data_IF_294903154727
#
_entry.id   IF_294903154727
#
_cell.length_a   1.000
_cell.length_b   1.000
_cell.length_c   1.000
_cell.angle_alpha   90.00
_cell.angle_beta   90.00
_cell.angle_gamma   90.00
#
_symmetry.space_group_name_H-M   'P 1'
#
loop_
_entity.id
_entity.type
_entity.pdbx_description
1 polymer ?
#
# COMPACT_ATOMS: atom_id res chain seq x y z
N UNK A 1 -18.36 36.68 -39.72
CA UNK A 1 -17.83 35.60 -40.75
C UNK A 1 -18.41 34.28 -40.43
N UNK A 2 -19.57 33.66 -40.33
CA UNK A 2 -19.75 32.10 -40.15
C UNK A 2 -19.73 31.13 -41.35
N UNK A 3 -19.12 30.37 -40.88
CA UNK A 3 -19.01 29.19 -41.73
C UNK A 3 -19.23 27.97 -40.92
N UNK A 4 -20.30 27.66 -41.60
CA UNK A 4 -21.25 26.61 -41.03
C UNK A 4 -20.27 25.31 -42.01
N UNK A 5 -20.19 24.29 -40.69
CA UNK A 5 -19.89 22.99 -41.48
C UNK A 5 -21.13 21.95 -40.96
N UNK A 6 -20.80 21.51 -42.62
CA UNK A 6 -22.53 20.42 -42.67
C UNK A 6 -22.39 18.98 -42.19
N UNK A 7 -23.04 18.34 -41.42
CA UNK A 7 -22.94 16.96 -41.34
C UNK A 7 -22.83 16.02 -42.31
N UNK A 8 -22.27 15.11 -42.71
CA UNK A 8 -22.32 13.79 -43.57
C UNK A 8 -23.08 12.95 -43.36
N UNK A 9 -24.06 12.79 -44.32
CA UNK A 9 -25.20 11.60 -44.01
C UNK A 9 -24.29 10.11 -44.00
N UNK A 10 -24.39 9.34 -43.15
CA UNK A 10 -24.41 7.91 -43.10
C UNK A 10 -25.78 6.83 -44.13
N UNK A 11 -25.43 6.40 -45.00
CA UNK A 11 -26.47 5.80 -46.36
C UNK A 11 -26.55 4.50 -45.89
N UNK A 12 -27.86 4.09 -45.09
CA UNK A 12 -28.19 3.04 -44.77
C UNK A 12 -29.20 2.13 -46.16
N UNK A 13 -28.17 1.12 -46.46
CA UNK A 13 -28.97 0.42 -47.22
C UNK A 13 -29.53 -0.45 -46.93
N UNK A 14 -30.89 -0.78 -47.45
CA UNK A 14 -32.02 -1.60 -47.56
C UNK A 14 -32.05 -2.52 -48.35
N UNK A 15 -31.94 -3.61 -48.57
CA UNK A 15 -31.96 -4.66 -49.29
C UNK A 15 -33.11 -5.29 -49.46
N UNK A 16 -34.25 -5.20 -50.50
CA UNK A 16 -35.41 -5.47 -50.72
C UNK A 16 -35.26 -6.91 -51.14
N UNK A 17 -36.28 -7.65 -50.26
CA UNK A 17 -36.81 -8.64 -50.21
C UNK A 17 -37.80 -9.15 -51.74
N UNK A 18 -37.26 -10.13 -52.57
CA UNK A 18 -38.41 -10.47 -53.41
C UNK A 18 -38.91 -12.03 -53.28
N UNK A 19 -39.58 -12.42 -53.08
CA UNK A 19 -40.15 -13.11 -52.63
C UNK A 19 -40.52 -14.41 -54.09
N UNK A 20 -40.16 -15.54 -53.76
CA UNK A 20 -40.45 -16.46 -54.93
C UNK A 20 -40.73 -17.73 -54.24
N UNK A 21 -42.12 -18.33 -54.19
CA UNK A 21 -42.77 -19.70 -53.91
C UNK A 21 -42.19 -20.57 -53.83
N UNK A 22 -42.88 -21.90 -52.92
CA UNK A 22 -42.86 -22.94 -52.38
C UNK A 22 -42.68 -23.42 -52.94
N UNK A 23 -41.64 -24.83 -52.47
CA UNK A 23 -41.81 -26.45 -52.47
C UNK A 23 -40.93 -27.07 -51.47
N UNK A 24 -42.07 -27.95 -51.13
CA UNK A 24 -41.41 -28.68 -49.25
C UNK A 24 -40.24 -29.51 -49.62
N UNK A 25 -39.50 -29.69 -48.92
CA UNK A 25 -38.55 -30.55 -48.25
C UNK A 25 -37.97 -30.18 -47.03
N UNK A 26 -38.07 -31.14 -46.00
CA UNK A 26 -37.40 -32.00 -44.76
C UNK A 26 -35.95 -31.33 -45.02
N UNK A 27 -35.97 -31.53 -43.49
CA UNK A 27 -34.80 -31.20 -42.35
C UNK A 27 -34.45 -30.09 -41.51
N UNK A 28 -35.01 -30.23 -40.69
CA UNK A 28 -34.32 -28.92 -39.74
C UNK A 28 -33.27 -30.01 -39.40
N UNK A 29 -32.42 -29.04 -40.21
CA UNK A 29 -30.88 -28.69 -39.59
C UNK A 29 -31.18 -28.61 -37.95
N UNK A 30 -30.69 -29.06 -37.11
CA UNK A 30 -30.34 -28.52 -35.60
C UNK A 30 -29.33 -27.69 -36.06
N UNK A 31 -29.23 -26.40 -35.59
CA UNK A 31 -28.44 -25.23 -35.58
C UNK A 31 -27.39 -25.70 -34.62
N UNK A 32 -26.56 -26.36 -34.55
CA UNK A 32 -25.93 -26.85 -33.87
C UNK A 32 -24.91 -25.76 -33.01
N UNK A 33 -25.96 -25.03 -32.04
CA UNK A 33 -25.59 -23.86 -30.90
C UNK A 33 -23.70 -24.02 -30.99
N UNK A 34 -23.01 -23.11 -31.33
CA UNK A 34 -22.18 -22.86 -31.01
C UNK A 34 -21.22 -23.19 -29.15
N UNK A 35 -20.88 -24.21 -29.21
CA UNK A 35 -20.62 -24.17 -27.67
C UNK A 35 -20.24 -23.30 -26.53
N UNK A 36 -21.04 -22.85 -25.51
CA UNK A 36 -20.92 -21.28 -24.91
C UNK A 36 -19.60 -21.22 -24.75
N UNK A 37 -18.34 -19.97 -25.02
CA UNK A 37 -17.21 -20.54 -24.86
C UNK A 37 -17.08 -20.42 -22.89
N UNK A 38 -16.47 -21.14 -22.56
CA UNK A 38 -15.62 -21.66 -21.27
C UNK A 38 -15.91 -20.26 -20.90
N UNK A 39 -16.43 -20.12 -19.37
CA UNK A 39 -16.39 -18.80 -18.65
C UNK A 39 -14.80 -18.75 -18.38
N UNK A 40 -14.11 -17.49 -18.93
CA UNK A 40 -12.95 -17.20 -18.22
C UNK A 40 -12.76 -17.34 -16.72
N UNK A 41 -11.70 -17.98 -16.27
CA UNK A 41 -11.20 -17.96 -15.17
C UNK A 41 -9.68 -17.33 -15.26
N UNK A 42 -9.85 -16.44 -13.61
CA UNK A 42 -7.99 -15.68 -13.74
C UNK A 42 -7.97 -16.46 -12.01
N UNK A 43 -6.95 -17.14 -11.74
CA UNK A 43 -6.42 -17.78 -11.03
C UNK A 43 -5.51 -17.10 -10.52
N UNK A 44 -5.62 -16.66 -9.22
CA UNK A 44 -4.83 -15.19 -8.78
C UNK A 44 -4.46 -15.47 -7.50
N UNK A 45 -2.73 -14.83 -7.24
CA UNK A 45 -2.16 -14.95 -5.64
C UNK A 45 -2.12 -13.64 -5.30
N UNK A 46 -2.71 -12.83 -4.53
CA UNK A 46 -2.33 -11.35 -3.50
C UNK A 46 -1.90 -11.07 -2.61
N UNK A 47 -1.46 -10.18 -2.00
CA UNK A 47 -1.06 -9.49 -1.20
C UNK A 47 -2.39 -8.77 -0.95
N UNK A 48 -3.12 -8.87 0.90
CA UNK A 48 -4.34 -8.19 1.29
C UNK A 48 -4.45 -7.26 0.44
N UNK A 49 -3.37 -5.91 0.44
CA UNK A 49 -3.98 -4.62 0.24
C UNK A 49 -3.89 -4.65 -1.09
N UNK A 50 -3.83 -5.39 -2.15
CA UNK A 50 -4.00 -5.39 -3.89
C UNK A 50 -5.11 -6.44 -4.11
N UNK A 51 -5.40 -7.17 -3.72
CA UNK A 51 -6.60 -8.56 -4.06
C UNK A 51 -8.17 -7.37 -4.41
N UNK A 52 -8.35 -6.61 -3.71
CA UNK A 52 -9.64 -5.76 -4.21
C UNK A 52 -9.88 -5.08 -5.93
N UNK A 53 -8.26 -4.87 -6.24
CA UNK A 53 -8.30 -4.35 -7.65
C UNK A 53 -8.82 -5.46 -8.68
N UNK A 54 -7.87 -7.00 -8.38
CA UNK A 54 -8.00 -7.69 -8.72
C UNK A 54 -9.52 -8.70 -9.19
N UNK A 55 -10.31 -8.25 -7.65
CA UNK A 55 -11.68 -8.28 -7.75
C UNK A 55 -12.23 -7.23 -8.96
N UNK A 56 -11.86 -5.96 -8.88
CA UNK A 56 -12.55 -5.16 -9.34
C UNK A 56 -12.73 -6.02 -10.98
N UNK A 57 -11.48 -6.20 -11.31
CA UNK A 57 -11.14 -6.48 -12.99
C UNK A 57 -12.60 -7.32 -13.15
N UNK A 58 -12.55 -8.66 -12.28
CA UNK A 58 -13.30 -9.87 -12.25
C UNK A 58 -14.34 -9.35 -12.51
N UNK A 59 -15.16 -8.58 -11.27
CA UNK A 59 -16.73 -8.24 -11.64
C UNK A 59 -16.47 -7.57 -13.11
N UNK A 60 -16.08 -6.44 -13.27
CA UNK A 60 -15.95 -5.47 -14.53
C UNK A 60 -15.87 -6.19 -15.53
N UNK A 61 -15.25 -7.44 -15.68
CA UNK A 61 -15.17 -8.33 -17.24
C UNK A 61 -16.15 -9.61 -17.21
N UNK A 62 -16.99 -9.58 -15.54
CA UNK A 62 -17.40 -11.23 -15.92
C UNK A 62 -16.68 -12.30 -16.01
N UNK A 63 -15.33 -12.37 -15.39
CA UNK A 63 -14.17 -13.30 -15.23
C UNK A 63 -14.27 -13.98 -13.83
N UNK A 64 -14.56 -15.37 -13.67
CA UNK A 64 -14.39 -16.26 -12.45
C UNK A 64 -12.92 -16.14 -12.18
N UNK A 65 -12.96 -15.24 -10.39
CA UNK A 65 -11.43 -15.20 -9.81
C UNK A 65 -11.65 -15.98 -8.97
N UNK A 66 -10.10 -16.90 -9.14
CA UNK A 66 -10.01 -18.05 -8.31
C UNK A 66 -8.50 -17.97 -7.75
N UNK A 67 -8.72 -17.40 -5.85
CA UNK A 67 -7.93 -17.32 -5.34
C UNK A 67 -6.70 -18.37 -4.89
N UNK A 68 -5.47 -18.25 -5.20
CA UNK A 68 -4.43 -19.49 -4.41
C UNK A 68 -3.61 -19.11 -3.84
N UNK A 69 -2.75 -19.93 -2.35
CA UNK A 69 -2.44 -19.62 -1.56
C UNK A 69 -0.84 -19.35 -1.89
N UNK A 70 -0.95 -20.65 -2.81
CA UNK A 70 0.29 -21.00 -4.18
C UNK A 70 0.89 -19.87 -4.88
N UNK A 71 1.57 -18.81 -4.83
CA UNK A 71 1.83 -18.43 -6.11
C UNK A 71 2.40 -18.98 -7.63
N UNK A 72 2.93 -20.19 -7.17
CA UNK A 72 3.67 -21.06 -8.31
C UNK A 72 1.92 -21.37 -9.25
N UNK A 73 1.25 -21.74 -8.67
CA UNK A 73 -0.30 -22.25 -8.93
C UNK A 73 -1.30 -20.47 -9.86
N UNK A 74 -0.82 -19.49 -9.47
CA UNK A 74 -1.28 -18.22 -9.79
C UNK A 74 -0.65 -17.87 -11.30
N UNK A 75 -1.75 -17.34 -12.25
CA UNK A 75 -1.15 -17.18 -13.22
C UNK A 75 -1.27 -15.34 -13.07
N UNK A 76 -1.89 -15.07 -12.36
CA UNK A 76 -1.67 -13.56 -11.77
C UNK A 76 -1.16 -13.45 -10.73
N UNK A 77 0.13 -12.75 -10.47
CA UNK A 77 0.37 -12.54 -9.04
C UNK A 77 0.41 -10.75 -8.39
N UNK A 78 -0.06 -10.27 -7.94
CA UNK A 78 0.00 -8.67 -6.93
C UNK A 78 0.68 -9.12 -5.77
N UNK A 79 1.79 -8.48 -6.01
CA UNK A 79 2.95 -8.83 -4.68
C UNK A 79 2.92 -7.61 -3.94
N UNK A 80 3.49 -7.53 -2.91
CA UNK A 80 4.20 -6.20 -1.98
C UNK A 80 5.11 -6.05 -1.68
N UNK A 81 6.28 -7.30 -2.59
CA UNK A 81 8.00 -7.61 -2.25
C UNK A 81 7.68 -7.88 -4.59
N UNK A 82 9.29 -7.73 -4.70
CA UNK A 82 9.32 -8.01 -6.18
C UNK A 82 9.09 -9.95 -6.33
N UNK A 83 8.40 -9.85 -7.57
CA UNK A 83 8.67 -11.46 -7.81
C UNK A 83 9.70 -12.30 -7.85
N UNK A 84 9.82 -13.33 -7.22
CA UNK A 84 10.67 -14.78 -7.32
C UNK A 84 10.38 -15.88 -7.74
N UNK A 85 9.23 -15.70 -8.49
CA UNK A 85 9.15 -17.20 -9.77
C UNK A 85 9.63 -16.31 -10.80
N UNK A 86 9.18 -17.35 -12.36
CA UNK A 86 9.31 -16.63 -13.98
C UNK A 86 8.20 -15.99 -13.96
N UNK A 87 8.51 -14.93 -14.17
CA UNK A 87 7.35 -13.97 -15.00
C UNK A 87 7.30 -13.20 -16.35
N UNK A 88 6.60 -13.33 -17.02
CA UNK A 88 7.18 -11.99 -18.14
C UNK A 88 7.87 -10.89 -17.85
N UNK A 89 8.60 -10.59 -18.92
CA UNK A 89 9.27 -9.51 -19.29
C UNK A 89 7.81 -8.27 -19.55
N UNK A 90 7.56 -7.42 -19.00
CA UNK A 90 6.33 -6.79 -19.27
C UNK A 90 6.80 -5.61 -20.78
N UNK A 91 7.68 -5.27 -20.48
CA UNK A 91 8.77 -4.24 -21.46
C UNK A 91 8.58 -5.14 -22.78
N UNK A 92 9.24 -6.63 -22.99
CA UNK A 92 9.27 -7.08 -23.94
C UNK A 92 7.94 -7.81 -24.41
N UNK A 93 6.71 -8.12 -23.70
CA UNK A 93 5.68 -8.82 -24.21
C UNK A 93 4.76 -7.45 -24.97
N UNK A 94 4.09 -8.03 -25.77
CA UNK A 94 3.15 -7.33 -27.20
C UNK A 94 2.07 -6.51 -26.25
N UNK A 95 1.40 -6.91 -25.12
CA UNK A 95 0.35 -6.95 -24.80
C UNK A 95 0.51 -5.82 -23.59
N UNK A 96 1.51 -6.40 -22.74
CA UNK A 96 1.86 -5.45 -21.79
C UNK A 96 2.91 -4.38 -21.75
N UNK A 97 3.43 -4.39 -23.04
CA UNK A 97 4.71 -3.05 -23.04
C UNK A 97 3.82 -2.04 -23.61
N UNK A 98 2.52 -1.68 -23.53
CA UNK A 98 1.51 -0.38 -23.43
C UNK A 98 1.34 0.34 -22.05
N UNK A 99 1.02 -0.97 -21.38
CA UNK A 99 1.11 -1.05 -19.62
C UNK A 99 2.28 -0.03 -19.00
N UNK A 100 3.56 -1.46 -19.40
CA UNK A 100 4.84 -1.23 -18.91
C UNK A 100 5.28 0.92 -19.09
N UNK A 101 4.97 1.38 -20.40
CA UNK A 101 5.04 2.32 -21.09
C UNK A 101 4.32 3.53 -20.02
N UNK A 102 3.15 3.21 -19.80
CA UNK A 102 2.20 3.57 -18.82
C UNK A 102 2.57 4.09 -17.52
N UNK A 103 3.37 3.06 -17.39
CA UNK A 103 3.65 2.87 -15.71
C UNK A 103 5.07 3.34 -15.37
N UNK A 104 5.95 4.35 -16.78
CA UNK A 104 7.25 4.87 -16.78
C UNK A 104 8.02 3.14 -16.63
N UNK A 105 8.11 2.06 -16.76
CA UNK A 105 8.56 1.19 -16.93
C UNK A 105 9.48 1.14 -17.95
N UNK A 106 11.04 1.36 -18.34
CA UNK A 106 11.69 1.80 -19.32
C UNK A 106 12.70 0.67 -19.57
N UNK A 107 12.96 -0.26 -18.68
CA UNK A 107 14.04 -1.28 -18.83
C UNK A 107 13.38 -2.52 -18.87
N UNK A 108 14.42 -3.87 -19.06
CA UNK A 108 12.93 -5.28 -18.73
C UNK A 108 12.94 -5.31 -17.20
N UNK A 109 11.62 -5.69 -17.20
CA UNK A 109 11.18 -5.80 -15.88
C UNK A 109 10.02 -7.06 -15.67
N UNK A 110 10.25 -7.87 -14.48
CA UNK A 110 9.49 -8.31 -14.55
C UNK A 110 7.94 -8.55 -13.95
N UNK A 111 7.76 -7.46 -13.56
CA UNK A 111 6.22 -6.70 -12.84
C UNK A 111 5.79 -5.40 -13.60
N UNK A 112 5.04 -4.87 -13.08
CA UNK A 112 3.71 -3.64 -13.67
C UNK A 112 4.15 -3.12 -12.10
N UNK A 113 4.32 -1.51 -11.66
CA UNK A 113 4.10 -1.39 -10.17
C UNK A 113 2.75 -1.18 -9.84
N UNK A 114 2.11 -1.42 -9.12
CA UNK A 114 0.53 -0.72 -8.56
C UNK A 114 0.49 0.60 -8.29
N UNK A 115 1.42 1.60 -8.29
CA UNK A 115 2.01 2.58 -7.92
C UNK A 115 2.50 2.63 -6.26
N UNK A 116 2.03 3.93 -5.93
CA UNK A 116 2.92 4.43 -4.56
C UNK A 116 1.37 4.75 -3.36
N UNK A 117 1.63 4.15 -2.14
CA UNK A 117 0.53 4.21 -1.11
C UNK A 117 1.24 5.21 0.44
N UNK A 118 0.42 5.76 1.05
CA UNK A 118 1.19 6.60 2.06
C UNK A 118 1.24 5.42 3.21
N UNK A 119 2.15 5.89 4.04
CA UNK A 119 2.98 5.10 5.28
C UNK A 119 3.16 5.68 6.56
N UNK A 120 2.74 5.26 7.42
CA UNK A 120 2.43 5.62 8.78
C UNK A 120 2.23 4.86 9.84
N UNK A 121 1.73 5.53 11.02
CA UNK A 121 0.73 5.20 11.62
C UNK A 121 -0.89 6.35 11.73
N UNK A 122 -1.89 5.23 11.06
CA UNK A 122 -3.23 5.27 11.16
C UNK A 122 -4.13 5.26 12.25
N UNK A 123 -5.19 6.49 12.22
CA UNK A 123 -5.95 7.01 13.82
C UNK A 123 -7.17 7.34 13.79
N UNK A 124 -8.59 7.03 13.64
CA UNK A 124 -9.01 7.93 13.73
C UNK A 124 -9.20 9.40 14.21
N UNK A 125 -9.37 10.32 12.79
CA UNK A 125 -9.46 11.43 13.13
C UNK A 125 -10.25 12.31 14.61
N UNK A 126 -11.48 11.90 14.35
CA UNK A 126 -12.39 12.26 15.18
C UNK A 126 -11.98 11.33 16.74
N UNK A 127 -11.76 10.29 16.82
CA UNK A 127 -10.96 9.74 18.16
C UNK A 127 -10.26 10.14 18.88
N UNK A 128 -9.04 10.98 17.39
CA UNK A 128 -8.03 11.25 18.17
C UNK A 128 -7.98 13.20 18.78
N UNK A 129 -8.69 13.52 17.85
CA UNK A 129 -9.69 15.57 18.45
C UNK A 129 -10.13 15.07 19.96
N UNK A 130 -10.81 13.96 19.63
CA UNK A 130 -11.56 13.64 21.59
C UNK A 130 -10.54 13.75 22.72
N UNK A 131 -9.68 12.85 22.51
CA UNK A 131 -8.48 13.00 23.22
C UNK A 131 -7.20 14.48 23.60
N UNK A 132 -7.24 14.84 22.43
CA UNK A 132 -5.93 15.80 22.35
C UNK A 132 -6.35 17.38 22.20
N UNK A 133 -8.25 17.09 21.94
CA UNK A 133 -9.22 18.67 21.65
C UNK A 133 -8.28 19.25 20.29
N UNK A 134 -8.95 20.01 19.81
CA UNK A 134 -8.66 20.57 18.34
C UNK A 134 -6.98 20.84 18.27
N UNK A 135 -6.58 20.67 17.26
CA UNK A 135 -5.39 20.79 16.42
C UNK A 135 -4.16 19.50 17.29
N UNK A 136 -4.76 18.48 17.90
CA UNK A 136 -4.09 17.46 18.42
C UNK A 136 -3.84 16.87 17.58
N UNK A 137 -4.43 16.22 16.19
CA UNK A 137 -3.66 15.87 15.00
C UNK A 137 -2.57 16.47 14.51
N UNK A 138 -2.68 17.73 14.28
CA UNK A 138 -1.11 18.31 13.98
C UNK A 138 0.24 18.12 14.72
N UNK A 139 -0.35 18.74 16.00
CA UNK A 139 0.51 19.00 17.28
C UNK A 139 1.41 17.35 17.53
N UNK A 140 0.48 16.25 16.98
CA UNK A 140 1.18 14.75 16.99
C UNK A 140 1.81 14.50 15.75
N UNK A 141 1.68 14.99 14.62
CA UNK A 141 2.40 14.57 13.21
C UNK A 141 3.55 15.78 12.92
N UNK A 142 3.62 16.44 14.04
CA UNK A 142 4.85 17.31 13.87
C UNK A 142 5.48 17.37 15.45
N UNK A 143 5.49 16.42 16.07
CA UNK A 143 5.67 15.77 17.66
C UNK A 143 7.20 15.54 17.36
N UNK A 144 8.63 15.51 18.41
CA UNK A 144 9.53 14.64 18.42
C UNK A 144 9.47 13.62 18.36
N UNK A 145 10.50 12.49 18.44
CA UNK A 145 10.94 11.44 19.25
C UNK A 145 10.66 11.39 20.33
N UNK A 146 11.08 12.65 21.07
CA UNK A 146 10.99 12.69 22.62
C UNK A 146 9.29 12.82 22.90
N UNK A 147 9.23 13.75 22.26
CA UNK A 147 7.50 13.94 22.73
C UNK A 147 6.87 12.93 22.18
N UNK A 148 6.78 11.79 21.33
CA UNK A 148 6.18 11.08 20.43
C UNK A 148 6.12 9.99 21.95
N UNK A 149 7.46 9.41 22.12
CA UNK A 149 7.84 8.48 22.81
C UNK A 149 6.57 8.24 24.47
N UNK A 150 7.27 9.97 25.07
CA UNK A 150 6.60 10.12 26.06
C UNK A 150 4.89 9.95 26.19
N UNK A 151 4.83 10.80 24.77
CA UNK A 151 2.65 10.46 24.42
C UNK A 151 2.70 9.05 24.60
N UNK A 152 3.15 8.46 23.57
CA UNK A 152 2.86 6.52 23.84
C UNK A 152 3.08 5.99 25.13
N UNK A 153 4.04 6.54 26.09
CA UNK A 153 3.98 6.37 27.35
C UNK A 153 2.93 6.24 28.11
N UNK A 154 2.66 7.49 27.94
CA UNK A 154 1.67 8.50 28.88
C UNK A 154 -0.06 7.51 28.62
N UNK A 155 -0.01 7.82 27.35
CA UNK A 155 -1.17 7.19 26.62
C UNK A 155 -1.69 5.79 27.18
N UNK A 156 -0.51 4.97 26.89
CA UNK A 156 -0.72 3.38 27.58
C UNK A 156 -1.16 3.86 29.08
N UNK A 157 -0.21 3.91 29.89
CA UNK A 157 -0.80 4.55 30.83
C UNK A 157 -2.10 5.00 30.89
N UNK A 158 -2.60 5.95 30.33
CA UNK A 158 -4.15 6.49 30.44
C UNK A 158 -5.04 5.34 30.21
N UNK A 159 -4.64 4.42 28.90
CA UNK A 159 -5.35 3.84 28.94
C UNK A 159 -5.82 2.57 29.50
N UNK A 160 -5.04 2.41 30.70
CA UNK A 160 -5.13 1.32 31.76
C UNK A 160 -5.89 2.12 32.93
N UNK A 161 -5.96 2.92 33.24
CA UNK A 161 -6.21 4.04 34.68
C UNK A 161 -6.41 5.39 33.97
N UNK A 162 -7.63 6.03 33.12
CA UNK A 162 -8.18 6.92 32.77
C UNK A 162 -8.03 8.13 33.85
N UNK A 163 -7.23 9.31 33.62
CA UNK A 163 -7.15 10.43 34.64
C UNK A 163 -6.70 11.25 33.82
N UNK A 164 -7.26 12.87 33.87
CA UNK A 164 -6.48 13.80 33.21
C UNK A 164 -5.12 14.02 33.68
N UNK A 165 -4.23 14.36 32.48
CA UNK A 165 -2.55 13.90 32.68
C UNK A 165 -2.11 14.77 31.16
N UNK A 166 -1.21 15.85 31.33
CA UNK A 166 -0.98 16.39 30.40
C UNK A 166 0.19 16.03 29.57
N UNK A 167 0.21 16.26 28.39
CA UNK A 167 1.26 15.50 27.81
C UNK A 167 2.03 16.63 26.78
N UNK A 168 3.45 16.73 26.08
CA UNK A 168 3.63 17.93 25.35
C UNK A 168 3.66 17.18 24.01
N UNK A 169 3.24 18.22 22.90
CA UNK A 169 3.29 17.87 21.88
C UNK A 169 3.81 18.90 20.78
N UNK A 170 4.68 18.73 19.90
CA UNK A 170 5.06 20.01 18.98
C UNK A 170 5.09 21.81 20.16
N UNK A 171 5.87 21.22 20.99
CA UNK A 171 6.36 22.24 22.10
C UNK A 171 4.72 23.08 22.64
N UNK A 172 3.55 21.81 22.68
CA UNK A 172 2.54 22.56 23.35
C UNK A 172 1.80 21.46 24.52
N UNK A 173 1.24 22.08 25.57
CA UNK A 173 0.78 21.28 26.44
C UNK A 173 -0.92 21.00 25.71
N UNK A 174 -0.90 19.70 25.95
CA UNK A 174 -2.41 18.96 25.26
C UNK A 174 -2.84 18.08 27.12
N UNK A 175 -3.80 18.16 27.30
CA UNK A 175 -4.19 17.41 28.48
C UNK A 175 -4.87 16.36 27.91
N UNK A 176 -4.79 14.79 28.21
CA UNK A 176 -5.92 14.18 27.86
C UNK A 176 -7.01 13.73 28.92
N UNK A 177 -7.92 14.16 28.37
CA UNK A 177 -9.67 13.74 29.50
C UNK A 177 -9.12 12.89 30.77
N UNK A 178 -10.19 13.38 31.71
CA UNK A 178 -10.29 12.25 32.99
C UNK A 178 -10.99 10.97 33.02
N UNK A 179 -11.45 10.83 31.94
CA UNK A 179 -12.07 9.65 31.33
C UNK A 179 -12.21 9.43 29.74
N UNK A 180 -12.36 8.24 29.97
CA UNK A 180 -12.30 7.10 28.57
C UNK A 180 -13.80 8.31 27.71
N UNK A 181 -13.50 8.57 26.44
CA UNK A 181 -14.43 8.65 25.30
C UNK A 181 -15.27 7.43 25.05
N UNK A 182 -16.24 7.71 25.07
CA UNK A 182 -17.50 6.11 25.07
C UNK A 182 -16.95 5.59 23.64
N UNK A 183 -16.52 5.81 22.32
CA UNK A 183 -15.96 5.50 21.00
C UNK A 183 -14.41 5.08 21.06
N UNK A 184 -14.19 4.75 22.27
CA UNK A 184 -12.53 4.37 22.30
C UNK A 184 -12.64 3.24 23.28
N UNK A 185 -12.43 2.02 22.65
CA UNK A 185 -12.44 0.88 23.00
C UNK A 185 -11.02 0.28 22.76
N UNK A 186 -10.31 0.52 22.38
CA UNK A 186 -8.77 0.82 22.41
C UNK A 186 -8.29 -0.04 23.92
N UNK A 187 -7.89 -0.68 24.13
CA UNK A 187 -7.04 -1.04 25.51
C UNK A 187 -5.59 -0.80 25.23
N UNK A 188 -4.62 -0.63 24.26
CA UNK A 188 -3.08 -0.77 24.30
C UNK A 188 -3.28 0.39 22.46
N UNK A 189 -1.94 0.95 22.67
CA UNK A 189 -1.37 2.37 21.83
C UNK A 189 -1.58 1.35 20.17
N UNK A 190 -0.95 0.80 20.68
CA UNK A 190 -0.76 0.28 19.25
C UNK A 190 -1.19 -0.80 18.56
N UNK A 191 -2.21 -1.19 17.54
CA UNK A 191 -2.24 -2.39 16.47
C UNK A 191 -1.08 -3.06 16.02
N UNK A 192 -0.92 -4.29 15.93
CA UNK A 192 -0.59 -5.27 15.07
C UNK A 192 -0.24 -4.70 13.65
N UNK A 193 1.33 -4.07 13.60
CA UNK A 193 1.30 -3.19 12.23
C UNK A 193 1.06 -4.73 11.03
N UNK A 194 0.59 -3.92 9.68
CA UNK A 194 -0.11 -4.48 8.94
C UNK A 194 1.28 -4.76 7.74
N UNK A 195 2.33 -3.72 7.84
CA UNK A 195 3.72 -3.61 7.01
C UNK A 195 4.60 -2.83 7.81
N UNK A 196 5.50 -4.16 7.81
CA UNK A 196 6.64 -3.68 8.43
C UNK A 196 8.20 -3.25 8.04
N UNK A 197 8.08 -3.19 6.70
CA UNK A 197 9.00 -3.21 5.90
C UNK A 197 9.13 -1.69 5.75
N UNK A 198 8.28 -0.84 5.09
CA UNK A 198 8.09 0.60 4.47
C UNK A 198 9.02 1.25 5.54
N UNK A 199 8.84 1.16 7.34
CA UNK A 199 9.36 1.86 7.95
C UNK A 199 11.11 2.23 7.62
N UNK A 200 11.72 0.93 7.33
CA UNK A 200 12.99 1.04 7.08
C UNK A 200 13.70 1.66 6.08
N UNK A 201 12.44 2.96 5.25
CA UNK A 201 12.49 3.84 4.60
C UNK A 201 13.68 4.82 5.07
N UNK A 202 13.46 5.32 6.66
CA UNK A 202 13.90 6.17 6.84
C UNK A 202 15.24 6.32 7.15
N UNK A 203 15.60 4.57 7.61
CA UNK A 203 16.49 4.67 7.60
C UNK A 203 17.84 4.43 6.79
N UNK A 204 17.27 4.17 5.26
CA UNK A 204 17.97 4.03 4.38
C UNK A 204 18.11 5.97 3.88
N UNK A 205 16.99 6.67 3.89
CA UNK A 205 17.15 8.10 3.58
C UNK A 205 18.71 8.82 4.44
N UNK A 206 18.35 8.24 5.74
CA UNK A 206 19.32 9.13 6.82
C UNK A 206 20.79 8.38 6.33
N UNK A 207 20.88 7.76 5.97
CA UNK A 207 22.09 6.88 5.52
C UNK A 207 21.98 7.77 4.12
N UNK A 208 21.47 8.57 3.34
CA UNK A 208 21.63 9.03 1.89
C UNK A 208 21.33 7.80 1.03
N UNK A 209 21.10 7.06 0.94
CA UNK A 209 20.65 5.97 0.09
C UNK A 209 21.93 4.96 0.00
N UNK A 210 23.18 4.99 1.00
CA UNK A 210 24.21 4.27 1.07
C UNK A 210 23.94 3.14 2.24
N UNK A 211 24.11 1.86 1.24
CA UNK A 211 23.89 0.89 1.70
C UNK A 211 25.18 0.07 2.45
N UNK A 212 26.00 0.62 3.33
CA UNK A 212 27.10 0.60 4.03
C UNK A 212 26.49 0.10 5.60
N UNK A 213 27.36 -0.86 6.29
CA UNK A 213 27.40 -0.63 8.00
C UNK A 213 27.18 0.33 8.47
N UNK A 214 28.19 1.07 7.93
CA UNK A 214 28.72 2.20 8.78
C UNK A 214 27.70 3.33 8.88
N UNK A 215 27.08 3.59 7.47
CA UNK A 215 26.13 4.80 7.06
C UNK A 215 24.63 3.97 8.11
N UNK A 216 23.80 2.61 7.82
CA UNK A 216 22.84 2.51 8.53
C UNK A 216 22.55 1.71 9.61
N UNK A 217 24.21 1.74 10.40
CA UNK A 217 24.03 0.89 12.05
C UNK A 217 23.36 2.01 12.61
N UNK A 218 23.61 3.39 12.39
CA UNK A 218 22.52 4.50 13.54
C UNK A 218 21.63 4.43 13.25
N UNK A 219 21.09 4.91 11.73
CA UNK A 219 19.55 4.66 11.73
C UNK A 219 18.71 3.65 11.78
N UNK A 220 19.39 2.55 11.99
CA UNK A 220 18.72 1.03 12.01
C UNK A 220 18.23 0.92 13.65
N UNK A 221 19.51 1.57 14.98
CA UNK A 221 19.03 1.94 15.89
C UNK A 221 18.13 2.58 16.02
N UNK A 222 17.80 3.56 15.60
CA UNK A 222 16.44 4.70 15.58
C UNK A 222 15.06 3.61 15.19
N UNK A 223 15.41 2.67 14.42
CA UNK A 223 14.27 2.23 13.92
C UNK A 223 14.15 0.91 15.01
N UNK A 224 14.96 0.30 15.67
CA UNK A 224 15.05 -0.24 17.01
C UNK A 224 14.30 0.46 17.96
N UNK A 225 14.28 1.45 18.12
CA UNK A 225 13.50 1.77 19.77
C UNK A 225 12.30 2.25 18.51
N UNK A 226 11.88 2.66 17.85
CA UNK A 226 10.57 2.79 17.52
C UNK A 226 9.85 1.74 17.62
N UNK A 227 10.17 -0.07 17.15
CA UNK A 227 9.79 -1.00 16.79
C UNK A 227 9.57 -1.64 18.24
N UNK A 228 10.97 -0.80 19.30
CA UNK A 228 10.51 -1.23 20.63
C UNK A 228 9.67 -0.60 21.58
N UNK A 229 9.12 0.61 21.07
CA UNK A 229 8.24 1.33 21.77
C UNK A 229 6.79 0.52 21.23
N UNK A 230 6.59 0.42 20.15
CA UNK A 230 5.60 -0.39 19.66
C UNK A 230 5.64 -1.91 19.97
N UNK A 231 6.31 -2.29 20.24
CA UNK A 231 5.95 -4.05 20.78
C UNK A 231 6.00 -3.56 22.54
N UNK A 232 6.17 -2.54 22.83
CA UNK A 232 6.11 -2.37 24.56
C UNK A 232 4.53 -2.19 24.91
N UNK A 233 3.97 -1.55 23.78
CA UNK A 233 2.65 -1.08 24.02
C UNK A 233 1.38 -1.19 23.04
N UNK A 234 1.82 -2.77 22.33
CA UNK A 234 0.90 -3.76 21.37
C UNK A 234 -0.07 -4.61 22.17
N UNK A 235 -1.41 -3.97 21.07
CA UNK A 235 -2.37 -4.92 21.35
C UNK A 235 -1.85 -6.66 20.99
N UNK A 236 -2.84 -7.33 21.42
CA UNK A 236 -2.83 -8.84 20.82
C UNK A 236 -3.70 -8.74 19.29
N UNK A 237 -4.04 -7.64 19.53
CA UNK A 237 -5.38 -7.72 18.11
C UNK A 237 -5.52 -6.48 17.48
N UNK A 238 -5.76 -6.21 16.13
CA UNK A 238 -6.01 -5.30 15.30
C UNK A 238 -7.07 -4.27 16.24
N UNK A 239 -7.96 -5.09 16.45
CA UNK A 239 -9.34 -4.10 17.26
C UNK A 239 -9.22 -3.38 18.42
N UNK A 240 -7.98 -3.84 19.21
CA UNK A 240 -7.69 -3.50 20.56
C UNK A 240 -6.94 -1.94 20.64
N UNK A 241 -5.67 -1.86 19.37
CA UNK A 241 -5.18 -0.92 19.54
C UNK A 241 -5.37 0.20 18.78
N UNK A 242 -5.30 1.59 19.20
CA UNK A 242 -5.29 2.83 18.69
C UNK A 242 -4.46 2.92 17.14
N UNK A 243 -3.44 3.16 17.36
CA UNK A 243 -2.58 3.34 16.51
C UNK A 243 -2.47 2.16 15.38
N UNK A 244 -2.78 1.83 14.09
CA UNK A 244 -2.35 0.91 13.07
C UNK A 244 -0.90 1.37 12.18
N UNK A 245 0.00 0.95 12.19
CA UNK A 245 1.43 1.14 11.11
C UNK A 245 0.67 -0.03 9.87
N UNK A 246 1.44 0.75 8.66
CA UNK A 246 0.89 0.32 7.35
C UNK A 246 0.56 1.25 6.46
N UNK A 247 0.52 0.83 5.04
CA UNK A 247 0.29 1.19 4.25
C UNK A 247 -1.20 2.04 4.16
N UNK A 248 -1.83 2.57 3.44
CA UNK A 248 -3.26 3.26 2.92
C UNK A 248 -4.27 2.06 2.01
N UNK A 249 -3.32 1.55 1.18
CA UNK A 249 -3.84 0.32 0.61
C UNK A 249 -4.55 -1.22 1.85
N UNK A 250 -3.52 -1.12 2.84
CA UNK A 250 -3.42 -2.15 3.75
C UNK A 250 -4.60 -1.86 4.47
N UNK A 251 -4.67 -0.19 5.03
CA UNK A 251 -6.02 0.12 5.95
C UNK A 251 -7.66 -0.28 4.55
N UNK A 252 -7.23 0.07 3.65
CA UNK A 252 -8.17 0.09 2.82
C UNK A 252 -9.02 -1.26 2.82
N UNK A 253 -7.95 -1.78 2.79
CA UNK A 253 -7.86 -3.58 2.91
C UNK A 253 -8.74 -3.65 3.97
N UNK A 254 -8.36 -3.74 5.18
CA UNK A 254 -8.78 -4.26 5.89
C UNK A 254 -10.00 -3.30 6.61
N UNK A 255 -10.77 -2.39 6.48
CA UNK A 255 -11.43 -1.11 6.93
C UNK A 255 -12.87 -0.99 5.94
N UNK A 256 -12.46 -0.93 4.69
CA UNK A 256 -13.05 -0.34 3.88
C UNK A 256 -13.05 1.24 3.63
N UNK A 257 -13.19 1.37 2.43
CA UNK A 257 -13.19 3.02 2.20
C UNK A 257 -13.86 3.86 3.15
N UNK A 258 -15.17 3.60 3.15
CA UNK A 258 -16.26 4.36 4.30
C UNK A 258 -15.51 5.01 5.64
N UNK A 259 -14.93 3.63 6.20
CA UNK A 259 -13.99 3.57 7.48
C UNK A 259 -13.00 4.67 7.18
N UNK A 260 -11.91 4.54 6.30
CA UNK A 260 -10.75 5.20 6.26
C UNK A 260 -10.89 6.47 5.92
N UNK A 261 -12.16 7.38 5.50
CA UNK A 261 -12.62 8.61 5.04
C UNK A 261 -12.06 8.99 6.62
N UNK A 262 -12.35 8.52 8.09
CA UNK A 262 -12.04 9.22 8.91
C UNK A 262 -10.58 9.38 9.80
N UNK A 263 -9.63 8.03 9.13
CA UNK A 263 -8.56 8.17 9.18
C UNK A 263 -7.66 8.95 8.95
N UNK A 264 -6.71 9.66 10.01
CA UNK A 264 -5.57 10.18 9.66
C UNK A 264 -4.24 9.71 9.75
N UNK A 265 -3.44 10.60 9.28
CA UNK A 265 -2.35 10.00 9.12
C UNK A 265 -1.18 10.65 10.08
N UNK A 266 -0.25 9.91 11.00
CA UNK A 266 1.07 10.71 11.89
C UNK A 266 2.22 9.58 11.05
N UNK A 267 3.10 10.14 10.56
CA UNK A 267 4.15 10.12 10.28
C UNK A 267 5.00 8.61 11.14
N UNK A 268 5.71 8.07 10.47
CA UNK A 268 6.71 6.91 11.20
C UNK A 268 7.48 7.39 11.66
N UNK A 269 7.84 7.50 13.44
CA UNK A 269 8.62 8.69 14.20
C UNK A 269 9.47 7.70 14.53
N UNK A 270 10.88 7.74 14.63
CA UNK A 270 12.07 6.79 15.07
C UNK A 270 12.51 8.03 15.70
N UNK A 271 13.61 7.26 16.25
CA UNK A 271 15.32 8.02 17.24
C UNK A 271 16.10 8.09 16.03
N UNK A 272 16.64 9.26 15.22
CA UNK A 272 17.32 9.87 14.54
C UNK A 272 17.97 11.07 15.30
N UNK A 273 18.05 11.13 17.05
CA UNK A 273 18.78 11.96 17.30
C UNK A 273 20.45 11.96 17.45
N UNK A 274 21.46 12.64 17.20
CA UNK A 274 23.20 12.53 17.23
C UNK A 274 23.34 11.65 17.60
N UNK A 275 22.87 10.94 18.70
CA UNK A 275 23.35 9.45 19.31
C UNK A 275 23.42 8.31 18.64
N UNK A 276 22.24 8.80 17.55
CA UNK A 276 21.95 7.08 16.40
C UNK A 276 23.04 7.21 15.25
N UNK A 277 23.42 8.84 14.74
CA UNK A 277 23.83 9.32 13.39
C UNK A 277 25.16 9.29 13.89
N UNK A 278 25.83 8.33 12.85
CA UNK A 278 27.27 8.42 12.57
C UNK A 278 28.33 9.82 11.80
N UNK A 279 27.50 10.30 11.00
CA UNK A 279 27.75 11.65 10.56
C UNK A 279 27.14 12.93 11.19
N UNK A 280 27.68 13.75 11.20
CA UNK A 280 27.43 15.10 11.13
C UNK A 280 26.55 16.21 9.95
N UNK A 281 26.94 15.19 8.91
CA UNK A 281 26.53 15.83 7.68
C UNK A 281 25.45 15.98 7.07
N UNK A 282 23.99 14.95 7.38
CA UNK A 282 22.86 15.04 7.14
C UNK A 282 22.16 15.93 8.03
N UNK A 283 21.26 16.85 7.50
CA UNK A 283 20.14 17.54 8.34
C UNK A 283 18.93 16.48 7.78
N UNK A 284 18.44 16.00 9.13
CA UNK A 284 17.89 15.22 9.12
C UNK A 284 16.67 15.57 10.23
N UNK A 285 16.55 16.81 10.07
CA UNK A 285 14.91 17.80 10.71
C UNK A 285 14.37 17.50 9.25
N UNK A 286 13.25 17.27 9.86
CA UNK A 286 11.94 17.15 9.40
C UNK A 286 12.22 15.36 8.67
N UNK A 287 12.70 14.24 8.73
CA UNK A 287 12.72 13.46 8.16
C UNK A 287 11.35 12.59 8.80
N UNK A 288 11.15 12.85 10.17
CA UNK A 288 10.24 12.18 10.93
C UNK A 288 8.50 13.18 10.62
N UNK A 289 8.55 14.47 10.42
CA UNK A 289 7.63 15.02 10.11
C UNK A 289 6.61 14.59 8.96
N UNK A 290 7.11 14.23 7.99
CA UNK A 290 6.88 13.89 6.87
C UNK A 290 6.49 12.15 6.06
N UNK A 291 5.37 11.98 5.97
CA UNK A 291 5.33 10.42 5.69
C UNK A 291 5.64 10.25 4.81
N UNK A 292 5.81 8.40 4.46
CA UNK A 292 6.38 7.88 3.61
C UNK A 292 5.61 7.32 2.39
N UNK A 293 5.96 7.69 1.37
CA UNK A 293 5.23 7.67 0.11
C UNK A 293 5.78 6.25 -0.19
N UNK A 294 5.77 5.14 0.03
CA UNK A 294 5.78 3.69 -0.01
C UNK A 294 5.59 3.38 -1.40
N UNK A 295 5.94 2.20 -2.02
CA UNK A 295 5.59 1.11 -3.00
C UNK A 295 4.04 0.13 -2.33
N UNK A 296 3.37 0.30 -3.14
CA UNK A 296 1.74 -0.11 -2.88
C UNK A 296 1.92 -1.52 -3.07
N UNK A 297 2.86 -2.00 -4.20
CA UNK A 297 3.13 -3.53 -4.83
C UNK A 297 3.54 -3.51 -6.12
N UNK A 298 3.16 -4.30 -6.67
CA UNK A 298 3.66 -4.73 -8.36
C UNK A 298 2.27 -5.90 -8.68
N UNK A 299 2.11 -5.64 -9.88
CA UNK A 299 1.55 -6.92 -10.83
C UNK A 299 2.21 -7.78 -11.78
N UNK A 300 2.79 -9.06 -11.53
CA UNK A 300 3.14 -10.07 -12.58
C UNK A 300 2.58 -11.08 -13.14
N UNK A 301 2.76 -11.15 -14.32
CA UNK A 301 1.89 -12.23 -14.97
C UNK A 301 2.82 -13.37 -14.97
N UNK A 302 2.64 -14.71 -14.95
CA UNK A 302 3.53 -15.64 -14.57
C UNK A 302 3.51 -16.47 -16.24
N UNK A 303 4.90 -16.69 -16.54
CA UNK A 303 5.18 -17.48 -17.92
C UNK A 303 4.44 -18.48 -17.81
N UNK A 304 2.74 -19.13 -17.47
CA UNK A 304 2.50 -19.91 -17.60
C UNK A 304 2.23 -21.16 -19.05
N UNK A 305 2.05 -22.37 -18.90
CA UNK A 305 2.04 -22.83 -20.24
C UNK A 305 0.30 -23.29 -20.54
N UNK A 306 -0.39 -22.85 -19.93
CA UNK A 306 -1.39 -22.85 -20.00
C UNK A 306 -2.01 -21.30 -21.01
N UNK A 307 -2.31 -21.30 -22.42
CA UNK A 307 -2.27 -20.17 -22.58
C UNK A 307 -3.80 -19.38 -22.88
N UNK A 308 -4.84 -20.20 -22.22
CA UNK A 308 -5.79 -19.20 -21.88
C UNK A 308 -6.00 -18.48 -20.40
N UNK A 309 -5.24 -18.99 -19.50
CA UNK A 309 -5.20 -18.64 -18.26
C UNK A 309 -3.92 -17.48 -18.84
N UNK A 310 -2.60 -17.52 -19.37
CA UNK A 310 -1.97 -16.45 -19.86
C UNK A 310 -2.75 -15.52 -20.11
N UNK A 311 -3.99 -15.64 -21.51
CA UNK A 311 -4.18 -14.37 -21.89
C UNK A 311 -4.92 -13.40 -21.24
N UNK A 312 -5.66 -14.42 -20.43
CA UNK A 312 -6.75 -13.76 -18.96
C UNK A 312 -5.68 -12.96 -18.12
N UNK A 313 -4.72 -13.21 -17.65
CA UNK A 313 -3.65 -12.63 -16.80
C UNK A 313 -3.23 -11.40 -17.65
N UNK A 314 -2.80 -11.64 -18.72
CA UNK A 314 -2.68 -10.41 -19.16
C UNK A 314 -3.38 -9.28 -19.42
N UNK A 315 -4.75 -9.87 -20.20
CA UNK A 315 -5.57 -8.69 -19.91
C UNK A 315 -6.66 -7.95 -18.80
N UNK A 316 -6.02 -8.62 -17.68
CA UNK A 316 -5.87 -8.61 -15.94
C UNK A 316 -5.57 -7.06 -15.62
N UNK A 317 -3.79 -7.05 -15.98
CA UNK A 317 -3.05 -6.53 -16.18
C UNK A 317 -3.11 -5.25 -16.90
N UNK A 318 -3.57 -5.48 -18.07
CA UNK A 318 -3.51 -4.88 -19.46
C UNK A 318 -4.51 -3.76 -18.86
N UNK A 319 -5.91 -4.03 -18.23
CA UNK A 319 -7.03 -3.34 -17.71
C UNK A 319 -6.85 -2.45 -16.62
N UNK A 320 -5.73 -3.35 -15.72
CA UNK A 320 -5.91 -2.31 -14.66
C UNK A 320 -5.21 -0.59 -15.12
N UNK A 321 -4.26 -0.88 -16.35
CA UNK A 321 -3.01 0.38 -16.66
C UNK A 321 -3.65 0.75 -18.00
N UNK A 322 -4.79 1.05 -18.76
CA UNK A 322 -5.60 1.24 -20.46
C UNK A 322 -7.07 1.66 -19.76
N UNK A 323 -7.46 0.80 -18.62
CA UNK A 323 -8.96 1.41 -18.85
C UNK A 323 -9.40 2.25 -17.93
N UNK A 324 -10.17 3.21 -17.82
CA UNK A 324 -10.76 4.21 -17.02
C UNK A 324 -11.06 3.30 -15.77
N UNK A 325 -12.06 2.03 -15.87
CA UNK A 325 -12.40 1.08 -14.52
C UNK A 325 -11.06 0.92 -13.81
N UNK A 326 -10.09 0.43 -14.54
CA UNK A 326 -9.16 -0.17 -13.84
C UNK A 326 -7.85 0.97 -13.22
N UNK A 327 -7.91 2.54 -13.96
CA UNK A 327 -7.28 3.56 -13.43
C UNK A 327 -7.81 3.87 -11.98
N UNK A 328 -9.42 3.59 -11.68
CA UNK A 328 -10.29 3.67 -10.79
C UNK A 328 -10.34 2.65 -10.00
N UNK A 329 -9.83 1.07 -10.16
CA UNK A 329 -9.71 0.51 -9.18
C UNK A 329 -8.26 0.46 -8.62
N UNK A 330 -7.32 1.06 -8.98
CA UNK A 330 -5.82 1.91 -8.63
C UNK A 330 -6.14 2.86 -7.71
N UNK A 331 -6.92 3.60 -7.89
CA UNK A 331 -6.91 5.17 -7.15
C UNK A 331 -7.89 4.82 -6.13
N UNK A 332 -9.27 4.74 -6.68
CA UNK A 332 -10.11 4.74 -5.51
C UNK A 332 -10.49 3.50 -5.12
N UNK A 333 -10.20 2.40 -5.48
CA UNK A 333 -10.22 1.01 -4.53
C UNK A 333 -9.08 0.73 -3.72
N UNK A 334 -8.00 0.79 -4.47
CA UNK A 334 -6.60 0.76 -3.68
C UNK A 334 -6.08 1.82 -2.56
N UNK A 335 -6.84 3.23 -3.42
CA UNK A 335 -6.11 4.82 -2.82
C UNK A 335 -4.78 4.82 -3.03
N UNK A 336 -4.07 4.25 -4.20
CA UNK A 336 -2.86 4.23 -4.47
C UNK A 336 -2.67 5.55 -5.11
N UNK A 337 -1.64 6.29 -5.49
CA UNK A 337 -1.02 7.38 -6.38
C UNK A 337 -0.40 6.68 -7.63
N UNK A 338 -1.02 6.37 -8.70
CA UNK A 338 -0.58 5.80 -10.11
C UNK A 338 0.74 6.33 -10.50
N UNK A 339 1.51 5.47 -10.87
CA UNK A 339 2.64 5.34 -11.62
C UNK A 339 2.86 6.85 -12.62
N UNK A 340 1.72 7.26 -13.33
CA UNK A 340 1.25 8.19 -14.32
C UNK A 340 1.23 9.58 -13.52
N UNK A 341 0.65 9.35 -11.99
CA UNK A 341 0.07 10.88 -11.54
C UNK A 341 0.49 11.23 -10.66
N UNK A 342 0.77 12.65 -10.02
CA UNK A 342 1.38 13.14 -9.08
C UNK A 342 0.41 12.79 -7.76
N UNK A 343 0.97 13.59 -6.52
CA UNK A 343 -0.02 13.65 -5.54
C UNK A 343 -0.77 14.57 -5.42
N UNK A 344 -0.53 15.46 -6.37
CA UNK A 344 -1.18 16.71 -6.39
C UNK A 344 -1.85 16.47 -7.04
N UNK A 345 -1.97 15.65 -8.23
CA UNK A 345 -3.48 15.71 -9.64
C UNK A 345 -4.13 14.56 -9.01
N UNK A 346 -3.96 14.21 -8.16
CA UNK A 346 -4.95 12.82 -7.63
C UNK A 346 -5.90 13.10 -6.78
N UNK A 347 -7.34 12.92 -6.85
CA UNK A 347 -8.70 13.10 -6.64
C UNK A 347 -8.89 11.84 -5.45
N UNK A 348 -7.49 11.05 -5.20
CA UNK A 348 -8.01 9.82 -4.67
C UNK A 348 -7.71 10.14 -3.03
N UNK A 349 -8.41 9.12 -2.27
CA UNK A 349 -8.02 9.24 -0.94
C UNK A 349 -6.55 9.27 -0.45
N UNK A 350 -5.50 8.84 -0.96
CA UNK A 350 -4.34 8.96 -1.57
C UNK A 350 -3.89 10.30 -1.01
N UNK A 351 -4.31 11.04 -1.98
CA UNK A 351 -4.33 12.51 -1.79
C UNK A 351 -4.50 13.46 -1.53
N UNK A 352 -5.87 13.20 -0.84
CA UNK A 352 -7.02 13.73 0.24
C UNK A 352 -5.57 13.92 1.79
N UNK A 353 -5.37 12.32 1.61
CA UNK A 353 -4.86 12.03 2.95
C UNK A 353 -3.02 12.76 3.10
N UNK A 354 -2.85 12.63 1.99
CA UNK A 354 -1.56 13.73 1.75
C UNK A 354 -1.88 15.51 2.48
N UNK A 355 -2.95 16.14 2.23
CA UNK A 355 -3.46 17.28 2.12
C UNK A 355 -3.60 17.51 3.84
N UNK A 356 -3.34 16.60 4.85
CA UNK A 356 -3.56 16.18 6.27
C UNK A 356 -2.38 16.27 7.06
N UNK A 357 -1.17 16.46 6.07
CA UNK A 357 0.09 15.96 6.58
C UNK A 357 0.66 17.55 5.85
N UNK A 358 1.42 18.32 7.02
CA UNK A 358 1.90 19.51 6.06
C UNK A 358 2.72 19.88 5.33
N UNK A 359 4.07 18.89 4.72
CA UNK A 359 4.82 20.07 3.90
C UNK A 359 5.52 18.93 3.13
N UNK A 360 5.72 17.86 2.92
CA UNK A 360 6.23 16.81 2.20
C UNK A 360 6.07 15.66 2.14
N UNK A 361 6.84 14.53 1.43
CA UNK A 361 6.59 13.69 1.28
C UNK A 361 8.21 12.35 1.28
N UNK A 362 8.56 11.64 1.56
CA UNK A 362 9.74 10.90 1.70
C UNK A 362 9.09 10.11 0.57
N UNK A 363 10.52 9.82 -0.29
CA UNK A 363 10.11 8.53 -1.24
C UNK A 363 10.56 7.66 -0.84
N UNK A 364 9.70 6.34 -0.51
CA UNK A 364 9.80 5.36 -0.23
C UNK A 364 10.67 4.36 -1.29
N UNK A 365 12.03 3.30 -0.44
CA UNK A 365 12.47 2.64 -1.58
C UNK A 365 11.90 1.96 -2.39
N UNK A 366 12.81 0.89 -3.56
CA UNK A 366 12.30 -0.22 -3.98
C UNK A 366 11.94 -1.28 -3.36
N UNK A 367 10.84 -1.78 -4.32
CA UNK A 367 10.28 -2.83 -3.43
C UNK A 367 11.70 -3.96 -3.44
N UNK A 368 11.22 -4.74 -1.94
CA UNK A 368 12.32 -5.75 -1.72
C UNK A 368 11.75 -6.50 -2.42
N UNK A 369 13.23 -8.24 -2.16
CA UNK A 369 13.08 -9.29 -2.80
C UNK A 369 11.93 -10.11 -1.62
N UNK A 370 11.56 -10.90 -1.62
CA UNK A 370 10.74 -11.82 -0.77
C UNK A 370 11.35 -12.05 0.29
N UNK A 371 12.74 -12.37 -0.02
CA UNK A 371 13.81 -12.97 1.14
C UNK A 371 13.68 -11.69 2.15
N UNK A 372 14.42 -10.58 1.60
CA UNK A 372 14.70 -9.40 2.20
C UNK A 372 13.39 -8.80 3.11
N UNK A 373 12.15 -9.00 2.23
CA UNK A 373 11.35 -8.44 3.34
C UNK A 373 10.63 -10.05 3.80
N UNK A 374 10.80 -10.85 3.75
CA UNK A 374 10.86 -12.03 4.99
C UNK A 374 11.61 -11.45 6.30
N UNK A 375 13.27 -11.63 5.51
CA UNK A 375 14.26 -11.42 7.41
C UNK A 375 13.93 -9.78 7.91
N UNK A 376 13.36 -8.96 6.97
CA UNK A 376 13.05 -7.78 8.07
C UNK A 376 11.95 -8.01 8.78
N UNK A 377 10.28 -8.92 8.38
CA UNK A 377 9.16 -8.82 8.93
C UNK A 377 9.91 -9.65 10.59
N UNK A 378 10.81 -10.63 9.94
CA UNK A 378 11.13 -11.83 10.98
C UNK A 378 11.96 -10.77 11.93
N UNK A 379 12.64 -10.13 11.48
CA UNK A 379 13.68 -9.53 12.38
C UNK A 379 12.74 -7.99 13.87
N UNK A 380 11.88 -7.59 12.96
CA UNK A 380 11.03 -6.66 13.87
C UNK A 380 10.13 -7.74 14.79
N UNK A 381 9.64 -9.35 14.69
CA UNK A 381 8.63 -9.99 15.27
C UNK A 381 10.18 -10.46 16.36
N UNK A 382 11.47 -10.48 16.02
CA UNK A 382 12.02 -10.92 16.89
C UNK A 382 11.96 -10.50 18.45
N UNK A 383 11.66 -9.20 18.67
CA UNK A 383 11.82 -8.23 19.69
C UNK A 383 10.24 -8.78 20.46
N UNK A 384 8.76 -9.11 19.97
CA UNK A 384 7.73 -10.09 20.60
C UNK A 384 8.45 -10.59 22.02
N UNK A 385 7.55 -9.94 22.74
CA UNK A 385 8.04 -10.65 24.48
C UNK A 385 9.41 -10.84 24.95
N UNK A 386 9.93 -10.30 24.28
CA UNK A 386 11.81 -9.70 24.60
C UNK A 386 12.25 -8.54 25.57
N UNK A 387 13.33 -8.92 26.82
CA UNK A 387 13.99 -7.34 27.07
C UNK A 387 14.33 -6.52 26.02
N UNK A 388 14.22 -5.17 26.42
CA UNK A 388 15.14 -4.53 25.36
C UNK A 388 16.38 -4.23 26.01
N UNK A 389 17.23 -4.27 25.45
CA UNK A 389 18.68 -4.20 25.99
C UNK A 389 19.59 -4.16 24.53
N UNK A 390 20.80 -3.33 25.10
CA UNK A 390 21.86 -3.29 24.09
C UNK A 390 22.43 -4.55 23.24
N UNK A 391 22.45 -5.81 23.93
CA UNK A 391 22.45 -6.92 22.97
C UNK A 391 21.26 -7.62 21.77
N UNK A 392 19.80 -6.99 22.52
CA UNK A 392 18.87 -6.78 21.43
C UNK A 392 18.51 -6.18 20.21
N UNK A 393 19.08 -4.87 20.75
CA UNK A 393 19.66 -3.41 19.64
C UNK A 393 20.49 -4.13 18.90
N UNK A 394 21.74 -4.31 19.16
CA UNK A 394 22.86 -4.83 18.43
C UNK A 394 22.31 -6.04 17.13
N UNK A 395 22.03 -7.09 17.56
CA UNK A 395 21.15 -8.52 17.15
C UNK A 395 19.71 -7.69 16.00
N UNK A 396 19.33 -7.35 16.48
CA UNK A 396 18.62 -6.30 15.70
C UNK A 396 19.00 -5.64 14.47
N UNK A 397 19.93 -4.31 14.78
CA UNK A 397 20.65 -3.83 13.81
C UNK A 397 21.41 -4.82 12.90
N UNK A 398 21.98 -5.83 13.20
CA UNK A 398 23.34 -6.63 12.58
C UNK A 398 21.77 -7.63 11.72
N UNK A 399 20.80 -7.82 12.00
CA UNK A 399 20.13 -9.00 11.45
C UNK A 399 19.50 -8.13 10.18
N UNK A 400 19.06 -6.53 10.29
CA UNK A 400 18.12 -5.92 9.17
C UNK A 400 19.56 -5.14 8.41
N UNK A 401 20.83 -5.26 8.44
CA UNK A 401 21.70 -4.94 7.70
C UNK A 401 21.65 -5.85 6.98
N UNK A 402 21.95 -7.18 7.58
CA UNK A 402 22.07 -8.68 6.69
C UNK A 402 21.20 -8.25 5.70
N UNK A 403 19.79 -8.57 6.15
CA UNK A 403 18.81 -8.13 5.17
C UNK A 403 18.81 -7.39 3.71
N UNK A 404 19.40 -5.91 4.32
CA UNK A 404 19.35 -4.96 3.55
C UNK A 404 20.64 -5.56 2.48
N UNK A 405 21.25 -6.40 2.69
CA UNK A 405 22.85 -6.68 2.05
C UNK A 405 23.51 -5.30 2.26
N UNK A 406 24.05 -4.77 3.29
CA UNK A 406 24.66 -3.88 3.76
C UNK A 406 25.95 -4.57 4.05
N UNK A 407 27.12 -3.75 3.65
CA UNK A 407 28.74 -4.71 3.64
C UNK A 407 29.60 -3.79 4.44
#
# INVERSE_FOLDING_TARGET
>A
MQKQLTPAALACAAVLLTACTAAPVESVATVETAPEPAPQVLTAYAADGLAPALQAFADAQGVALNWTEDAAAASLLALDHQPDTATLDVTGDALLAAAAARANVTESAASLPAGRSLYGYWVSGSLLNSLLGDGGTEALQNASWEEWSDFVETLQAWLDEPQAVTVTLNGADRTLPETRPDALTATAVFAPPVDRISGYTVAVLAADGQYTADALTGPLNGIYSAVSLEWDAMADSAANGLFRRGKLTDMLAAYGADACQDLVLVPFKCNLDESNLTTEEYDLTGLMDYPILANAGCFAVQDTVDAAALKTAESAALWLYSSGDGEKALTDTLGVITPWNTASDNTTLGAMQVAQVNTGILPGIDLPTAATAQALTENEQSLQGGTRGKAERTAFTQAALAALGAE
#
